data_IF_798824502081
#
_entry.id   IF_798824502081
#
_cell.length_a   1.000
_cell.length_b   1.000
_cell.length_c   1.000
_cell.angle_alpha   90.00
_cell.angle_beta   90.00
_cell.angle_gamma   90.00
#
_symmetry.space_group_name_H-M   'P 1'
#
loop_
_entity.id
_entity.type
_entity.pdbx_description
1 polymer ?
#
# COMPACT_ATOMS: atom_id res chain seq x y z
N UNK A 1 -1.25 21.61 1.01
CA UNK A 1 0.08 21.80 -0.33
C UNK A 1 -0.59 23.19 -0.22
N UNK A 2 -1.05 24.12 -0.75
CA UNK A 2 -0.85 25.34 -1.18
C UNK A 2 -0.47 26.57 0.29
N UNK A 3 -0.82 25.93 1.42
CA UNK A 3 -0.26 26.68 2.91
C UNK A 3 1.34 26.39 2.96
N UNK A 4 1.86 25.18 2.13
CA UNK A 4 3.24 25.41 2.30
C UNK A 4 4.01 25.25 1.06
N UNK A 5 3.73 25.50 -0.13
CA UNK A 5 4.47 25.63 -0.86
C UNK A 5 4.63 24.54 -1.87
N UNK A 6 4.32 23.33 -1.42
CA UNK A 6 4.32 21.68 -1.83
C UNK A 6 3.67 21.64 -3.13
N UNK A 7 3.71 21.46 -4.07
CA UNK A 7 3.08 21.15 -5.48
C UNK A 7 2.76 19.56 -5.09
N UNK A 8 1.62 18.87 -5.52
CA UNK A 8 0.92 17.69 -5.65
C UNK A 8 1.96 16.80 -6.68
N UNK A 9 2.39 15.95 -6.38
CA UNK A 9 3.19 14.96 -6.75
C UNK A 9 3.07 13.38 -6.20
N UNK A 10 3.32 12.54 -7.44
CA UNK A 10 3.45 11.16 -7.03
C UNK A 10 5.07 10.81 -6.42
N UNK A 11 4.87 9.46 -6.10
CA UNK A 11 6.00 8.49 -5.60
C UNK A 11 7.09 8.55 -6.84
N UNK A 12 7.94 8.10 -7.16
CA UNK A 12 8.63 7.52 -8.36
C UNK A 12 9.84 6.58 -7.88
N UNK A 13 9.50 5.47 -7.80
CA UNK A 13 9.93 4.60 -7.60
C UNK A 13 10.83 3.92 -8.66
N UNK A 14 12.11 3.00 -8.24
CA UNK A 14 13.15 2.77 -9.53
C UNK A 14 12.59 2.15 -10.11
N UNK A 15 13.38 2.31 -11.25
CA UNK A 15 12.50 1.85 -13.21
C UNK A 15 11.70 0.17 -13.03
N UNK A 16 12.98 -0.72 -12.04
CA UNK A 16 12.85 -1.92 -12.27
C UNK A 16 11.27 -2.36 -11.38
N UNK A 17 11.14 -1.49 -10.54
CA UNK A 17 9.59 -1.69 -9.10
C UNK A 17 8.57 -1.89 -10.49
N UNK A 18 7.66 -2.56 -9.83
CA UNK A 18 6.59 -2.50 -10.26
C UNK A 18 5.39 -3.33 -9.05
N UNK A 19 3.97 -3.17 -9.42
CA UNK A 19 2.61 -3.60 -8.31
C UNK A 19 2.87 -5.01 -8.12
N UNK A 20 3.41 -5.67 -6.97
CA UNK A 20 2.72 -6.82 -6.55
C UNK A 20 1.76 -7.57 -7.75
N UNK A 21 0.72 -6.67 -7.75
CA UNK A 21 -0.42 -7.73 -8.82
C UNK A 21 -0.05 -7.05 -9.95
N UNK A 22 0.63 -6.70 -10.92
CA UNK A 22 1.12 -6.61 -12.08
C UNK A 22 2.37 -7.85 -12.18
N UNK A 23 3.63 -8.25 -11.17
CA UNK A 23 3.86 -9.90 -11.44
C UNK A 23 3.24 -10.97 -10.99
N UNK A 24 1.94 -10.46 -10.40
CA UNK A 24 0.95 -11.82 -10.39
C UNK A 24 0.38 -11.97 -11.82
N UNK A 25 0.05 -10.81 -12.43
CA UNK A 25 -0.53 -11.42 -13.74
C UNK A 25 0.34 -11.52 -15.04
N UNK A 26 1.73 -11.15 -14.45
CA UNK A 26 2.35 -11.63 -15.33
C UNK A 26 2.95 -13.07 -15.24
N UNK A 27 2.66 -13.87 -14.17
CA UNK A 27 2.52 -15.25 -13.79
C UNK A 27 1.05 -15.81 -14.02
N UNK A 28 0.32 -14.85 -14.72
CA UNK A 28 -0.96 -15.75 -15.32
C UNK A 28 -2.11 -15.49 -14.25
N UNK A 29 -2.00 -14.73 -13.34
CA UNK A 29 -3.10 -14.54 -12.32
C UNK A 29 -4.26 -13.51 -12.57
N UNK A 30 -5.40 -13.72 -12.13
CA UNK A 30 -6.41 -12.60 -12.86
C UNK A 30 -6.37 -11.84 -11.24
N UNK A 31 -6.43 -10.39 -11.30
CA UNK A 31 -5.88 -9.72 -10.42
C UNK A 31 -6.76 -8.66 -9.98
N UNK A 32 -7.39 -8.59 -9.21
CA UNK A 32 -8.17 -7.11 -8.42
C UNK A 32 -8.13 -6.79 -7.25
N UNK A 33 -8.45 -5.42 -7.28
CA UNK A 33 -8.61 -4.44 -5.81
C UNK A 33 -9.81 -4.19 -5.76
N UNK A 34 -10.65 -4.18 -4.61
CA UNK A 34 -12.00 -4.11 -4.34
C UNK A 34 -11.83 -2.61 -3.75
N UNK A 35 -12.16 -1.47 -4.42
CA UNK A 35 -12.32 0.12 -3.75
C UNK A 35 -11.04 0.53 -3.53
N UNK A 36 -10.52 0.72 -2.29
CA UNK A 36 -9.19 1.98 -1.53
C UNK A 36 -7.67 0.94 -2.32
N UNK A 37 -7.46 2.33 -2.54
CA UNK A 37 -5.86 2.23 -3.19
C UNK A 37 -5.14 3.07 -2.24
N UNK A 38 -5.60 4.52 -2.04
CA UNK A 38 -4.42 5.02 -1.15
C UNK A 38 -2.77 5.06 -1.90
N UNK A 39 -2.93 4.77 -2.98
CA UNK A 39 -1.42 5.22 -3.64
C UNK A 39 -0.76 6.73 -3.74
N UNK A 40 0.30 6.59 -3.69
CA UNK A 40 0.59 8.09 -3.83
C UNK A 40 1.35 8.24 -5.11
N UNK A 41 0.78 7.59 -5.89
CA UNK A 41 0.76 7.31 -6.98
C UNK A 41 -0.22 7.03 -8.18
N UNK A 42 -0.81 7.10 -9.24
CA UNK A 42 -1.64 6.98 -10.28
C UNK A 42 -0.96 5.55 -10.72
N UNK A 43 -1.79 4.00 -10.36
CA UNK A 43 -1.84 3.17 -10.70
C UNK A 43 -1.74 2.91 -12.02
N UNK A 44 -0.85 2.02 -12.52
CA UNK A 44 -0.43 1.56 -13.71
C UNK A 44 -1.80 0.89 -14.50
N UNK A 45 -2.52 0.97 -15.63
CA UNK A 45 -3.42 0.29 -16.45
C UNK A 45 -3.29 -0.60 -16.32
N UNK A 46 -1.84 -1.15 -16.05
CA UNK A 46 -1.00 -2.83 -15.98
C UNK A 46 -1.47 -3.13 -14.75
N UNK A 47 -1.63 -2.78 -13.94
CA UNK A 47 -1.93 -2.81 -12.03
C UNK A 47 -2.50 -4.03 -11.92
N UNK A 48 -4.11 -3.96 -12.59
CA UNK A 48 -4.83 -4.69 -12.41
C UNK A 48 -5.36 -4.84 -13.24
N UNK A 49 -6.00 -6.41 -13.51
CA UNK A 49 -7.69 -6.73 -14.39
C UNK A 49 -8.58 -5.76 -14.09
N UNK A 50 -9.04 -6.01 -12.93
CA UNK A 50 -10.28 -4.93 -12.21
C UNK A 50 -9.99 -4.51 -10.97
N UNK A 51 -10.24 -2.90 -11.13
CA UNK A 51 -9.82 -1.93 -9.96
C UNK A 51 -11.25 -0.97 -9.37
N UNK A 52 -12.42 -1.74 -8.81
CA UNK A 52 -12.88 -0.85 -8.69
C UNK A 52 -13.99 -1.49 -7.53
N UNK A 53 -15.07 -0.65 -6.78
CA UNK A 53 -16.48 -1.28 -5.72
C UNK A 53 -16.52 -2.13 -6.28
N UNK A 54 -16.86 -3.20 -7.79
CA UNK A 54 -17.42 -4.49 -7.59
C UNK A 54 -15.95 -5.08 -8.35
N UNK A 55 -15.11 -5.03 -8.13
CA UNK A 55 -13.67 -5.57 -8.49
C UNK A 55 -14.09 -7.43 -7.78
N UNK A 56 -14.07 -8.04 -8.13
CA UNK A 56 -14.15 -9.43 -8.51
C UNK A 56 -13.67 -11.03 -8.82
N UNK A 57 -12.86 -11.72 -8.41
CA UNK A 57 -12.35 -13.19 -8.55
C UNK A 57 -13.13 -13.60 -9.53
N UNK A 58 -14.53 -13.55 -9.83
CA UNK A 58 -15.59 -14.29 -9.83
C UNK A 58 -15.70 -13.55 -11.75
N UNK A 59 -14.82 -12.47 -11.89
CA UNK A 59 -15.10 -11.78 -13.33
C UNK A 59 -13.61 -12.88 -13.94
N UNK A 60 -12.95 -13.50 -13.59
CA UNK A 60 -11.70 -14.21 -13.82
C UNK A 60 -12.26 -14.93 -15.34
N UNK A 61 -11.12 -15.27 -16.55
CA UNK A 61 -11.70 -15.88 -17.62
C UNK A 61 -11.30 -17.55 -16.83
N UNK A 62 -12.69 -18.53 -16.92
CA UNK A 62 -12.40 -19.86 -16.46
C UNK A 62 -11.04 -20.57 -16.68
N UNK A 63 -10.42 -21.30 -15.42
CA UNK A 63 -9.36 -21.67 -15.63
C UNK A 63 -8.28 -20.97 -14.72
N UNK A 64 -8.60 -19.77 -15.14
CA UNK A 64 -7.24 -18.62 -14.51
C UNK A 64 -7.01 -18.61 -12.70
N UNK A 65 -6.13 -18.67 -12.15
CA UNK A 65 -6.11 -18.67 -10.56
C UNK A 65 -6.36 -17.14 -10.57
N UNK A 66 -6.47 -16.75 -9.21
CA UNK A 66 -6.80 -15.09 -8.71
C UNK A 66 -5.98 -14.73 -7.99
N UNK A 67 -5.69 -13.36 -7.54
CA UNK A 67 -5.22 -12.53 -6.61
C UNK A 67 -5.93 -11.41 -6.34
N UNK A 68 -6.78 -11.54 -5.16
CA UNK A 68 -7.88 -10.41 -4.68
C UNK A 68 -7.51 -9.60 -3.37
N UNK A 69 -7.53 -8.49 -3.46
CA UNK A 69 -7.58 -7.42 -3.18
C UNK A 69 -9.11 -7.36 -2.34
N UNK A 70 -9.52 -7.09 -1.22
CA UNK A 70 -11.01 -7.17 -0.43
C UNK A 70 -10.36 -6.06 0.65
N UNK A 71 -10.85 -4.39 0.29
CA UNK A 71 -10.77 -3.56 1.62
C UNK A 71 -11.67 -3.37 1.96
N UNK A 72 -11.71 -3.55 3.42
CA UNK A 72 -12.91 -2.83 4.29
C UNK A 72 -12.34 -1.56 4.57
N UNK A 73 -13.98 -0.54 4.55
CA UNK A 73 -13.66 0.58 4.88
C UNK A 73 -14.28 0.86 6.42
N UNK A 74 -14.84 -0.18 7.45
CA UNK A 74 -16.05 -0.08 7.95
C UNK A 74 -15.19 -0.07 9.50
N UNK A 75 -13.83 -0.36 9.90
CA UNK A 75 -13.30 0.51 11.11
C UNK A 75 -12.24 1.66 10.79
N UNK A 76 -12.64 2.20 9.45
CA UNK A 76 -11.45 3.09 9.59
C UNK A 76 -12.32 4.52 10.62
N UNK A 77 -11.04 5.50 10.20
CA UNK A 77 -11.09 6.34 11.37
C UNK A 77 -12.03 7.04 11.53
N UNK A 78 -12.98 8.04 10.75
CA UNK A 78 -14.38 8.51 10.44
C UNK A 78 -15.17 7.86 10.64
N UNK A 79 -15.20 5.77 11.28
CA UNK A 79 -16.44 5.22 10.93
C UNK A 79 -16.50 5.45 12.80
N UNK A 80 -15.74 6.03 13.34
CA UNK A 80 -15.93 6.56 15.56
C UNK A 80 -17.07 7.76 14.90
N UNK A 81 -17.00 8.43 14.26
CA UNK A 81 -18.12 10.23 14.17
C UNK A 81 -19.16 10.25 13.60
N UNK A 82 -18.85 9.17 12.31
CA UNK A 82 -19.56 9.48 11.02
C UNK A 82 -20.72 8.41 12.20
N UNK A 83 -20.81 7.14 13.01
CA UNK A 83 -21.54 6.73 13.16
C UNK A 83 -21.42 6.85 15.16
N UNK A 84 -21.35 8.05 15.57
CA UNK A 84 -21.72 8.37 16.62
C UNK A 84 -22.69 8.26 17.28
N UNK A 85 -24.33 7.90 16.34
CA UNK A 85 -25.25 8.12 17.12
C UNK A 85 -25.68 6.95 16.52
N UNK A 86 -25.38 5.82 15.99
CA UNK A 86 -25.36 4.13 15.82
C UNK A 86 -25.64 3.32 17.04
N UNK A 87 -26.52 2.68 17.11
CA UNK A 87 -26.45 1.45 18.25
C UNK A 87 -25.10 0.67 18.43
N UNK A 88 -24.60 0.87 19.38
CA UNK A 88 -23.14 0.06 19.77
C UNK A 88 -24.01 -1.35 19.68
N UNK A 89 -22.76 -2.61 19.17
CA UNK A 89 -23.11 -3.89 19.20
C UNK A 89 -22.51 -4.15 20.20
N UNK A 90 -21.33 -3.89 20.75
CA UNK A 90 -21.51 -4.25 22.37
C UNK A 90 -21.87 -3.42 23.45
N UNK A 91 -22.22 -4.28 23.88
CA UNK A 91 -23.29 -3.96 25.58
C UNK A 91 -22.31 -2.97 26.29
N UNK A 92 -23.22 -2.16 26.98
CA UNK A 92 -22.76 -1.24 27.30
C UNK A 92 -22.41 -0.81 29.00
N UNK A 93 -22.16 -2.36 29.27
CA UNK A 93 -21.35 -2.80 30.45
C UNK A 93 -20.28 -3.92 30.14
N UNK A 94 -20.50 -3.86 28.84
CA UNK A 94 -18.56 -4.75 28.46
C UNK A 94 -17.78 -4.10 29.13
N UNK A 95 -16.54 -4.29 29.86
CA UNK A 95 -15.42 -3.87 30.06
C UNK A 95 -14.95 -3.81 29.04
N UNK A 96 -14.49 -2.67 28.26
CA UNK A 96 -12.76 -2.21 27.15
C UNK A 96 -11.99 -1.73 27.55
N UNK A 97 -10.58 -2.06 27.00
CA UNK A 97 -9.36 -1.89 27.82
C UNK A 97 -9.46 -0.17 27.61
N UNK A 98 -9.50 0.69 28.05
CA UNK A 98 -8.77 2.35 27.63
C UNK A 98 -7.18 2.20 28.10
N UNK A 99 -6.43 2.68 27.34
CA UNK A 99 -5.31 2.47 27.48
C UNK A 99 -4.70 4.23 28.47
N UNK A 100 -3.79 3.91 29.20
CA UNK A 100 -3.48 4.58 30.21
C UNK A 100 -3.35 6.25 29.82
N UNK A 101 -3.13 6.64 28.43
CA UNK A 101 -2.79 8.31 27.62
C UNK A 101 -4.19 8.24 27.49
N UNK A 102 -5.35 8.09 27.43
CA UNK A 102 -6.40 8.41 27.70
C UNK A 102 -7.66 8.88 28.84
N UNK A 103 -8.09 9.60 28.96
CA UNK A 103 -8.81 10.41 30.20
C UNK A 103 -9.79 9.35 30.45
N UNK A 104 -9.93 8.57 31.65
CA UNK A 104 -11.35 7.64 31.85
C UNK A 104 -13.16 8.74 31.82
N UNK A 105 -13.37 9.25 30.69
CA UNK A 105 -14.37 9.96 30.65
C UNK A 105 -15.87 8.57 29.99
N UNK A 106 -16.46 9.20 29.90
CA UNK A 106 -17.95 7.98 29.46
C UNK A 106 -17.59 8.60 27.35
N UNK A 107 -16.93 9.87 26.79
CA UNK A 107 -16.92 10.12 25.70
C UNK A 107 -15.86 9.25 25.40
N UNK A 108 -15.07 9.03 26.26
CA UNK A 108 -13.92 8.25 25.12
C UNK A 108 -14.07 6.38 25.92
N UNK A 109 -15.05 6.16 26.65
CA UNK A 109 -15.21 5.08 27.14
C UNK A 109 -16.18 4.72 25.43
N UNK A 110 -17.16 5.74 25.10
CA UNK A 110 -18.11 5.80 23.82
C UNK A 110 -17.75 5.63 22.89
N UNK A 111 -16.72 6.94 22.47
CA UNK A 111 -15.84 5.87 20.95
C UNK A 111 -15.04 4.23 21.30
N UNK A 112 -14.66 4.23 21.90
CA UNK A 112 -13.81 2.44 21.87
C UNK A 112 -14.33 1.82 22.28
N UNK A 113 -16.18 1.71 22.33
CA UNK A 113 -17.16 0.77 22.59
C UNK A 113 -17.56 0.97 20.92
N UNK A 114 -17.45 2.32 20.70
CA UNK A 114 -18.01 2.47 18.69
C UNK A 114 -17.15 1.67 17.73
N UNK A 115 -15.69 1.55 18.81
CA UNK A 115 -14.53 0.97 17.77
C UNK A 115 -14.54 -0.69 17.78
N UNK A 116 -14.73 -1.24 18.96
CA UNK A 116 -14.97 -2.64 19.08
C UNK A 116 -16.35 -3.15 18.54
N UNK A 117 -17.65 -1.82 18.86
CA UNK A 117 -19.14 -2.10 17.48
C UNK A 117 -18.70 -2.45 16.05
N UNK A 118 -17.69 -1.41 15.38
CA UNK A 118 -17.23 -1.90 13.93
C UNK A 118 -16.35 -2.19 13.93
N UNK A 119 -15.73 -3.32 14.89
CA UNK A 119 -14.92 -4.49 14.72
C UNK A 119 -15.72 -5.69 14.44
N UNK A 120 -17.28 -5.96 15.22
CA UNK A 120 -18.08 -6.54 15.22
C UNK A 120 -18.57 -6.71 13.46
N UNK A 121 -18.94 -5.24 13.12
CA UNK A 121 -19.63 -5.45 11.95
C UNK A 121 -18.45 -5.33 10.85
N UNK A 122 -17.32 -5.67 10.53
CA UNK A 122 -16.02 -6.15 10.42
C UNK A 122 -16.02 -7.57 10.08
N UNK A 123 -16.31 -8.19 11.53
CA UNK A 123 -16.17 -9.75 11.49
C UNK A 123 -17.21 -10.46 10.68
N UNK A 124 -18.75 -9.85 10.36
CA UNK A 124 -19.74 -10.23 9.69
C UNK A 124 -19.30 -9.42 8.04
N UNK A 125 -18.62 -8.80 7.76
CA UNK A 125 -18.55 -8.91 6.46
C UNK A 125 -16.83 -9.41 5.79
N UNK A 126 -16.35 -10.35 6.96
CA UNK A 126 -15.50 -11.53 6.44
C UNK A 126 -16.17 -12.81 6.21
N UNK A 127 -17.51 -12.71 7.39
CA UNK A 127 -18.52 -13.61 7.12
C UNK A 127 -18.75 -14.24 5.46
N UNK A 128 -19.46 -12.79 4.58
CA UNK A 128 -19.68 -12.70 3.64
C UNK A 128 -18.44 -13.11 2.75
N UNK A 129 -17.00 -12.42 2.92
CA UNK A 129 -16.22 -13.22 1.87
C UNK A 129 -15.75 -14.94 1.64
N UNK A 130 -16.27 -15.47 3.29
CA UNK A 130 -15.85 -16.78 3.18
C UNK A 130 -17.22 -17.60 2.81
N UNK A 131 -18.13 -17.26 2.98
CA UNK A 131 -19.54 -17.44 2.51
C UNK A 131 -19.41 -17.63 0.68
N UNK A 132 -19.07 -16.78 0.41
CA UNK A 132 -18.81 -16.35 -0.83
C UNK A 132 -17.52 -17.85 -1.82
N UNK A 133 -17.06 -17.71 -1.36
CA UNK A 133 -15.90 -18.69 -1.37
C UNK A 133 -15.88 -19.92 -0.97
N UNK A 134 -16.62 -20.42 -0.45
CA UNK A 134 -17.24 -21.60 -0.09
C UNK A 134 -18.54 -21.86 -1.12
N UNK A 135 -19.11 -21.01 -1.67
CA UNK A 135 -20.36 -21.20 -2.58
C UNK A 135 -19.86 -21.18 -3.86
N UNK A 136 -18.77 -20.79 -4.21
CA UNK A 136 -17.60 -21.19 -5.07
C UNK A 136 -16.98 -22.12 -5.07
N UNK A 137 -17.21 -23.06 -4.15
CA UNK A 137 -16.02 -24.37 -3.79
C UNK A 137 -14.38 -23.60 -4.29
N UNK A 138 -14.33 -22.83 -3.45
CA UNK A 138 -12.97 -21.97 -3.80
C UNK A 138 -12.43 -21.94 -2.11
N UNK A 139 -12.77 -22.15 -1.84
CA UNK A 139 -12.80 -22.05 -0.02
C UNK A 139 -11.42 -22.84 0.35
N UNK A 140 -11.47 -24.35 -0.25
CA UNK A 140 -9.87 -25.03 0.25
C UNK A 140 -9.29 -25.16 -0.74
N UNK A 141 -9.04 -23.51 -2.29
CA UNK A 141 -7.98 -23.88 -2.76
C UNK A 141 -7.44 -22.30 -2.67
N UNK A 142 -7.90 -21.80 -1.85
CA UNK A 142 -7.43 -20.21 -1.40
C UNK A 142 -6.96 -20.03 -0.10
N UNK A 143 -5.73 -19.18 -0.46
CA UNK A 143 -4.81 -18.94 0.71
C UNK A 143 -5.50 -17.35 1.33
N UNK A 144 -6.07 -17.08 2.65
CA UNK A 144 -6.59 -16.43 2.87
C UNK A 144 -5.49 -15.20 3.89
N UNK A 145 -5.15 -14.19 3.54
CA UNK A 145 -4.80 -13.40 4.54
C UNK A 145 -5.23 -11.86 5.13
N UNK A 146 -5.17 -12.04 6.33
CA UNK A 146 -6.20 -10.93 6.71
C UNK A 146 -5.16 -9.84 7.42
N UNK A 147 -5.13 -8.36 7.63
CA UNK A 147 -4.18 -7.81 8.11
C UNK A 147 -4.85 -6.22 8.11
N UNK A 148 -4.75 -5.31 8.72
CA UNK A 148 -4.92 -3.99 8.76
C UNK A 148 -3.33 -3.31 8.59
N UNK A 149 -4.13 -1.78 7.64
CA UNK A 149 -3.14 -1.32 7.12
C UNK A 149 -2.16 -0.49 8.17
N UNK A 150 -2.51 0.29 9.06
CA UNK A 150 -1.98 0.47 10.56
C UNK A 150 -2.38 0.20 11.87
N UNK A 151 -1.86 0.93 12.71
CA UNK A 151 -2.94 0.55 13.97
C UNK A 151 -4.52 1.47 13.91
N UNK A 152 -4.84 1.13 14.99
CA UNK A 152 -6.45 1.71 15.37
C UNK A 152 -6.93 3.05 15.12
N UNK A 153 -8.01 3.37 15.05
CA UNK A 153 -8.58 4.39 14.83
C UNK A 153 -8.72 5.75 15.82
N UNK A 154 -8.24 5.02 16.90
CA UNK A 154 -8.16 6.20 18.11
C UNK A 154 -7.22 6.83 18.19
N UNK A 155 -7.59 8.23 19.29
CA UNK A 155 -6.04 9.43 19.33
C UNK A 155 -4.47 8.56 19.39
N UNK A 156 -3.70 9.13 18.97
CA UNK A 156 -2.12 8.14 19.11
C UNK A 156 -1.79 6.71 18.84
N UNK A 157 -3.26 6.64 17.88
CA UNK A 157 -2.93 5.42 17.24
C UNK A 157 -2.16 5.42 15.72
N UNK A 158 -3.31 5.84 14.87
CA UNK A 158 -2.98 6.32 13.60
C UNK A 158 -2.22 7.29 13.42
N UNK A 159 -0.97 7.38 12.36
CA UNK A 159 0.03 8.32 12.53
C UNK A 159 1.21 8.50 12.83
N UNK A 160 1.44 7.16 14.22
CA UNK A 160 2.15 7.27 15.32
C UNK A 160 3.16 6.00 15.23
N UNK A 161 4.62 5.91 15.39
CA UNK A 161 5.11 4.91 15.67
C UNK A 161 5.77 3.86 16.47
N UNK A 162 4.53 4.29 17.59
CA UNK A 162 4.26 3.78 18.49
C UNK A 162 3.56 2.52 18.26
N UNK A 163 3.71 1.50 19.02
CA UNK A 163 2.94 -0.17 19.03
C UNK A 163 1.40 -0.05 18.79
N UNK A 164 0.88 1.10 19.51
CA UNK A 164 -0.42 1.85 19.02
C UNK A 164 -1.01 1.94 17.28
N UNK A 165 -0.27 2.36 17.12
CA UNK A 165 -0.08 3.01 15.50
C UNK A 165 1.10 1.51 14.30
N UNK A 166 1.54 0.57 14.90
CA UNK A 166 2.39 0.08 13.95
C UNK A 166 2.10 -1.55 14.14
N UNK A 167 1.45 -1.94 15.25
CA UNK A 167 1.78 -4.04 15.83
C UNK A 167 0.21 -3.82 15.36
N UNK A 168 -0.36 -4.53 14.41
CA UNK A 168 -1.32 -5.05 13.60
C UNK A 168 -1.52 -6.37 13.17
N UNK A 169 -2.89 -7.03 13.26
CA UNK A 169 -2.81 -8.30 13.41
C UNK A 169 -2.75 -8.70 11.86
N UNK A 170 -1.98 -9.93 11.88
CA UNK A 170 -1.59 -10.47 10.73
C UNK A 170 -2.54 -11.76 11.05
N UNK A 171 -3.17 -12.48 10.10
CA UNK A 171 -3.88 -13.95 10.06
C UNK A 171 -3.56 -14.63 8.63
N UNK A 172 -3.37 -16.06 8.53
CA UNK A 172 -3.49 -16.79 7.41
C UNK A 172 -3.94 -17.78 7.63
N UNK A 173 -4.73 -17.94 6.94
CA UNK A 173 -5.57 -19.23 6.89
C UNK A 173 -5.31 -19.94 5.27
N UNK A 174 -4.57 -21.07 5.59
CA UNK A 174 -4.54 -22.07 4.95
C UNK A 174 -5.55 -23.50 4.30
N UNK A 175 -5.61 -24.14 2.90
CA UNK A 175 -6.61 -24.60 2.70
C UNK A 175 -6.41 -25.90 3.70
N UNK A 176 -7.01 -26.80 3.63
CA UNK A 176 -7.53 -28.11 4.89
C UNK A 176 -7.48 -27.75 5.95
N UNK A 177 -7.38 -26.40 6.78
CA UNK A 177 -7.01 -26.03 7.95
C UNK A 177 -5.07 -26.36 8.19
N UNK A 178 -4.17 -26.39 7.05
CA UNK A 178 -3.03 -26.27 7.59
C UNK A 178 -2.77 -25.19 8.36
N UNK A 179 -1.61 -25.65 9.02
CA UNK A 179 -1.34 -24.71 10.73
C UNK A 179 -2.22 -24.19 11.21
N UNK A 180 -3.57 -24.58 11.61
CA UNK A 180 -4.61 -24.10 11.82
C UNK A 180 -3.96 -24.14 13.77
N UNK A 181 -4.51 -23.17 13.88
CA UNK A 181 -4.13 -23.04 15.57
C UNK A 181 -2.96 -22.22 16.14
N UNK A 182 -2.23 -22.39 14.87
CA UNK A 182 -0.53 -21.92 15.78
C UNK A 182 -0.35 -20.34 15.60
N UNK A 183 0.34 -19.91 16.44
CA UNK A 183 0.95 -18.98 16.37
C UNK A 183 2.45 -18.41 16.39
N UNK A 184 2.75 -17.72 15.50
CA UNK A 184 4.12 -17.20 15.16
C UNK A 184 4.59 -15.77 15.93
N UNK A 185 5.83 -15.39 16.59
CA UNK A 185 6.51 -14.63 17.19
C UNK A 185 7.48 -14.02 16.44
N UNK A 186 7.85 -14.54 15.24
CA UNK A 186 8.48 -13.66 14.31
C UNK A 186 8.19 -12.17 14.14
N UNK A 187 9.03 -11.63 13.72
CA UNK A 187 9.52 -10.36 13.65
C UNK A 187 8.88 -10.03 12.08
N UNK A 188 7.80 -9.51 11.56
CA UNK A 188 7.14 -9.68 10.25
C UNK A 188 6.98 -8.12 10.10
N UNK A 189 7.05 -7.51 9.08
CA UNK A 189 6.35 -6.51 8.31
C UNK A 189 5.63 -6.29 7.17
N UNK A 190 5.08 -5.15 6.66
CA UNK A 190 4.68 -5.07 5.21
C UNK A 190 5.40 -5.17 4.21
N UNK A 191 6.70 -5.16 4.34
CA UNK A 191 7.78 -5.35 3.04
C UNK A 191 8.13 -6.71 2.91
N UNK A 192 7.39 -7.64 3.59
CA UNK A 192 7.83 -8.96 3.67
C UNK A 192 6.43 -9.59 3.08
N UNK A 193 4.84 -9.12 2.65
CA UNK A 193 4.09 -9.55 2.15
C UNK A 193 4.23 -9.63 0.66
N UNK A 194 5.05 -9.09 -0.03
CA UNK A 194 5.05 -9.58 -1.14
C UNK A 194 5.98 -10.18 -1.84
N UNK A 195 6.99 -10.65 -1.14
CA UNK A 195 7.66 -11.75 -1.55
C UNK A 195 7.27 -12.89 -0.96
N UNK A 196 7.02 -12.79 0.31
CA UNK A 196 5.74 -13.83 0.83
C UNK A 196 4.60 -14.57 -0.30
N UNK A 197 3.84 -13.38 -0.55
CA UNK A 197 2.43 -14.15 -1.45
C UNK A 197 3.13 -14.62 -2.85
N UNK A 198 4.41 -14.32 -3.07
CA UNK A 198 5.00 -14.69 -4.39
C UNK A 198 5.86 -15.92 -4.06
N UNK A 199 6.65 -16.61 -2.69
CA UNK A 199 6.76 -17.61 -2.36
C UNK A 199 6.08 -18.50 -2.10
N UNK A 200 4.50 -18.11 -1.71
CA UNK A 200 3.30 -19.24 -1.57
C UNK A 200 2.90 -19.45 -3.42
N UNK A 201 2.98 -18.72 -3.55
CA UNK A 201 2.34 -18.29 -5.16
C UNK A 201 3.28 -19.86 -6.35
N UNK A 202 4.52 -19.77 -5.82
CA UNK A 202 5.37 -20.32 -6.30
C UNK A 202 5.94 -19.67 -7.26
N UNK A 203 5.96 -18.43 -7.37
CA UNK A 203 6.60 -17.16 -8.34
C UNK A 203 8.10 -16.38 -8.00
N UNK A 204 9.18 -16.56 -8.55
CA UNK A 204 10.40 -16.11 -8.42
C UNK A 204 10.02 -14.65 -7.55
N UNK A 205 10.69 -14.24 -6.53
CA UNK A 205 10.30 -12.84 -5.82
C UNK A 205 11.59 -11.63 -6.67
N UNK A 206 10.75 -11.07 -7.23
CA UNK A 206 12.08 -9.53 -7.94
C UNK A 206 13.10 -9.86 -7.28
N UNK A 207 14.03 -8.99 -7.38
CA UNK A 207 15.31 -8.49 -6.79
C UNK A 207 15.13 -7.27 -5.64
N UNK A 208 14.46 -6.12 -6.53
CA UNK A 208 14.14 -5.05 -5.72
C UNK A 208 13.29 -5.21 -4.83
N UNK A 209 13.04 -6.36 -4.43
CA UNK A 209 11.92 -6.38 -2.98
C UNK A 209 13.25 -6.24 -1.26
N UNK A 210 12.62 -4.79 -0.53
CA UNK A 210 13.08 -4.60 0.55
C UNK A 210 12.62 -5.99 1.62
N UNK A 211 11.98 -6.78 1.45
CA UNK A 211 10.93 -8.01 2.07
C UNK A 211 11.99 -8.94 1.85
N UNK A 212 11.75 -10.07 3.04
CA UNK A 212 12.10 -11.31 2.91
C UNK A 212 10.54 -12.69 3.19
N UNK A 213 10.71 -13.59 2.43
CA UNK A 213 9.45 -14.56 2.45
C UNK A 213 9.81 -14.93 3.44
N UNK A 214 8.74 -14.89 4.59
CA UNK A 214 8.19 -15.70 5.59
C UNK A 214 7.80 -16.74 5.67
N UNK A 215 7.09 -17.09 4.41
CA UNK A 215 6.22 -18.58 4.16
C UNK A 215 6.54 -18.86 2.87
N UNK A 216 6.12 -20.02 2.08
CA UNK A 216 6.03 -20.70 0.76
C UNK A 216 7.92 -21.26 0.71
N UNK A 217 7.78 -21.79 -0.63
CA UNK A 217 8.77 -22.32 -1.07
C UNK A 217 10.41 -21.73 -1.44
N UNK A 218 10.08 -19.93 -1.20
CA UNK A 218 11.32 -19.29 -1.15
C UNK A 218 11.56 -18.65 0.63
N UNK A 219 11.12 -19.28 1.18
CA UNK A 219 11.24 -18.80 2.52
C UNK A 219 12.79 -18.49 3.25
N UNK A 220 12.66 -17.27 3.87
CA UNK A 220 14.58 -16.96 3.90
C UNK A 220 14.58 -17.70 5.11
N UNK A 221 16.28 -18.29 5.19
CA UNK A 221 16.83 -19.13 5.79
C UNK A 221 16.39 -18.96 7.17
N UNK A 222 16.58 -17.47 7.57
CA UNK A 222 17.02 -16.96 8.75
C UNK A 222 15.88 -15.66 9.45
N UNK A 223 15.25 -15.61 10.68
CA UNK A 223 14.42 -14.94 10.99
C UNK A 223 14.85 -13.10 10.98
N UNK A 224 14.13 -12.36 10.95
CA UNK A 224 14.86 -10.90 10.65
C UNK A 224 14.93 -10.57 12.23
N UNK A 225 15.86 -9.75 12.64
CA UNK A 225 16.04 -9.33 14.03
C UNK A 225 15.83 -7.75 14.67
N UNK A 226 15.02 -7.48 13.26
CA UNK A 226 14.78 -5.87 13.48
C UNK A 226 13.67 -5.80 12.59
N UNK A 227 12.98 -4.72 12.63
CA UNK A 227 12.09 -3.82 11.94
C UNK A 227 11.96 -3.02 11.39
N UNK A 228 11.42 -2.02 10.83
CA UNK A 228 12.03 -0.33 10.49
C UNK A 228 10.59 -0.06 10.34
N UNK A 229 10.25 1.34 10.57
CA UNK A 229 9.23 1.73 10.56
C UNK A 229 9.51 3.51 10.45
N UNK A 230 9.01 4.21 8.87
CA UNK A 230 8.95 5.69 8.91
C UNK A 230 7.87 6.38 9.03
N UNK A 231 7.97 7.38 8.98
CA UNK A 231 6.88 8.82 9.48
C UNK A 231 7.50 10.07 9.01
N UNK A 232 6.64 10.96 8.00
CA UNK A 232 7.17 12.10 7.24
C UNK A 232 5.41 12.53 7.46
N UNK A 233 5.06 13.34 6.41
CA UNK A 233 3.97 13.98 6.28
C UNK A 233 2.44 13.31 6.69
N UNK A 234 1.72 14.42 7.71
CA UNK A 234 0.02 13.60 7.38
C UNK A 234 -1.15 14.41 7.43
N UNK A 235 -1.65 14.52 6.40
CA UNK A 235 -2.49 15.52 5.12
C UNK A 235 -1.95 16.86 5.09
N UNK A 236 -2.17 18.05 6.27
CA UNK A 236 -1.06 19.32 6.27
C UNK A 236 -0.08 19.59 6.56
N UNK A 237 0.11 18.48 7.26
CA UNK A 237 1.30 19.12 8.70
C UNK A 237 1.53 17.72 8.56
N UNK A 238 3.13 18.41 9.02
CA UNK A 238 4.82 17.87 8.95
C UNK A 238 5.26 17.30 9.95
N UNK A 239 6.17 16.45 10.01
CA UNK A 239 6.66 15.51 10.93
C UNK A 239 7.82 14.67 10.33
N UNK A 240 8.95 14.39 10.94
CA UNK A 240 9.30 13.51 10.47
C UNK A 240 10.31 12.45 11.58
N UNK A 241 9.79 11.36 11.70
CA UNK A 241 10.21 10.28 12.68
C UNK A 241 10.79 8.80 11.86
N UNK A 242 11.89 8.49 12.23
CA UNK A 242 12.26 7.03 11.89
C UNK A 242 12.44 6.12 13.62
N UNK A 243 12.01 4.55 13.31
CA UNK A 243 11.97 3.61 14.04
C UNK A 243 12.16 2.35 13.87
N UNK A 244 12.84 1.86 14.75
CA UNK A 244 13.32 0.37 14.71
C UNK A 244 12.81 -0.78 15.98
N UNK A 245 12.44 -2.08 15.90
CA UNK A 245 12.28 -2.36 16.88
C UNK A 245 12.72 -3.64 16.90
N UNK A 246 12.96 -4.49 17.93
CA UNK A 246 13.24 -5.86 17.97
C UNK A 246 12.33 -6.79 18.89
N UNK A 247 12.24 -7.80 18.96
CA UNK A 247 11.10 -8.41 19.80
C UNK A 247 10.66 -8.14 20.92
N UNK A 248 11.75 -7.02 22.26
CA UNK A 248 11.18 -6.39 22.77
C UNK A 248 11.68 -4.77 23.26
N UNK A 249 12.46 -4.26 22.46
CA UNK A 249 13.03 -2.65 22.75
C UNK A 249 12.38 -1.97 21.04
N UNK A 250 12.14 -0.84 21.34
CA UNK A 250 11.69 -0.48 20.13
C UNK A 250 12.23 1.32 20.43
N UNK A 251 13.28 1.40 19.38
CA UNK A 251 13.78 2.94 19.25
C UNK A 251 13.41 3.72 17.89
N UNK A 252 13.09 4.89 18.39
CA UNK A 252 12.17 6.00 17.66
C UNK A 252 13.38 7.50 17.92
N UNK A 253 13.56 8.24 15.98
CA UNK A 253 14.45 8.86 16.20
C UNK A 253 13.50 10.12 15.53
N UNK A 254 13.65 11.59 16.27
CA UNK A 254 12.54 12.47 15.82
C UNK A 254 13.28 13.19 15.48
N UNK A 255 13.43 13.87 13.94
CA UNK A 255 14.35 14.35 13.20
C UNK A 255 13.95 15.66 13.13
N UNK A 256 12.73 15.95 14.08
CA UNK A 256 12.32 17.83 14.27
C UNK A 256 11.46 17.49 15.74
N UNK A 257 12.85 17.70 16.22
CA UNK A 257 12.83 17.60 17.93
C UNK A 257 11.93 18.96 18.42
N UNK A 258 12.35 19.90 17.89
CA UNK A 258 11.92 21.32 18.17
C UNK A 258 10.34 21.06 17.64
N UNK A 259 9.37 20.17 17.35
CA UNK A 259 7.75 20.33 16.90
C UNK A 259 7.32 19.98 18.07
N UNK A 260 6.38 20.07 18.45
CA UNK A 260 5.67 18.88 19.52
C UNK A 260 4.78 17.82 19.25
N UNK A 261 4.49 17.03 19.70
CA UNK A 261 4.31 15.81 19.53
C UNK A 261 2.68 15.57 18.76
N UNK A 262 1.74 16.54 19.02
CA UNK A 262 0.50 16.51 18.45
C UNK A 262 0.69 17.34 17.56
N UNK A 263 -0.02 16.77 16.65
CA UNK A 263 -0.40 17.53 14.94
C UNK A 263 -1.58 17.89 14.90
N UNK A 264 -2.38 18.71 14.75
CA UNK A 264 -3.22 19.71 14.39
C UNK A 264 -4.22 19.37 13.95
N UNK A 265 -4.28 17.59 13.19
CA UNK A 265 -5.23 16.97 12.11
C UNK A 265 -6.47 17.40 12.11
N UNK A 266 -7.26 18.30 11.82
CA UNK A 266 -8.57 18.67 11.74
C UNK A 266 -9.70 17.04 11.25
N UNK A 267 -9.53 16.30 10.73
CA UNK A 267 -9.79 15.15 10.00
C UNK A 267 -10.34 14.47 11.65
N UNK A 268 -8.93 14.08 12.76
CA UNK A 268 -9.40 13.46 13.77
C UNK A 268 -10.05 14.17 14.82
N UNK A 269 -9.87 15.55 15.11
CA UNK A 269 -10.62 16.29 15.78
C UNK A 269 -12.10 16.88 15.96
N UNK A 270 -12.57 15.75 14.88
CA UNK A 270 -14.42 15.64 14.86
C UNK A 270 -14.27 14.40 16.06
N UNK A 271 -13.15 13.32 16.19
CA UNK A 271 -13.84 12.63 17.45
C UNK A 271 -13.94 13.27 18.90
N UNK A 272 -15.25 12.79 19.46
CA UNK A 272 -15.38 12.77 20.59
C UNK A 272 -14.25 12.72 21.42
N UNK A 273 -13.27 11.38 21.45
CA UNK A 273 -12.16 11.48 22.27
C UNK A 273 -11.27 12.62 22.57
N UNK A 274 -11.07 12.89 20.75
CA UNK A 274 -9.82 13.95 20.79
C UNK A 274 -10.33 14.95 21.20
N UNK A 275 -11.59 15.62 21.13
CA UNK A 275 -12.52 16.89 22.26
C UNK A 275 -12.12 16.94 22.94
N UNK A 276 -12.45 15.90 24.11
CA UNK A 276 -12.35 15.54 25.34
C UNK A 276 -10.88 15.66 25.78
N UNK A 277 -9.81 15.30 24.70
CA UNK A 277 -8.18 15.27 25.39
C UNK A 277 -8.05 17.02 25.26
N UNK A 278 -8.23 17.74 23.94
CA UNK A 278 -8.04 19.04 23.70
C UNK A 278 -8.99 19.74 24.88
N UNK A 279 -9.81 19.64 25.21
CA UNK A 279 -10.64 20.36 26.41
C UNK A 279 -9.54 19.87 27.93
N UNK A 280 -9.88 18.94 28.42
CA UNK A 280 -8.81 18.54 29.03
C UNK A 280 -7.40 18.92 29.37
N UNK A 281 -6.90 19.42 28.06
CA UNK A 281 -5.58 19.77 28.17
C UNK A 281 -5.58 21.32 27.52
N UNK A 282 -6.46 22.10 27.84
CA UNK A 282 -6.82 23.27 27.86
C UNK A 282 -7.27 24.18 29.27
N UNK A 283 -7.94 22.79 29.93
CA UNK A 283 -8.07 23.30 31.68
C UNK A 283 -6.60 22.85 32.74
N UNK A 284 -5.94 22.07 32.04
CA UNK A 284 -4.57 21.40 32.62
C UNK A 284 -5.32 20.55 33.56
N UNK A 285 -5.76 19.97 33.24
CA UNK A 285 -6.63 18.27 33.90
C UNK A 285 -5.99 17.01 33.18
N UNK A 286 -5.35 16.87 32.41
CA UNK A 286 -4.29 15.55 32.14
C UNK A 286 -3.69 15.36 32.81
N UNK A 287 -3.22 14.01 33.23
CA UNK A 287 -2.09 13.45 34.03
C UNK A 287 -1.41 13.53 32.78
N UNK A 288 0.56 13.12 33.60
CA UNK A 288 1.40 13.02 33.11
C UNK A 288 1.59 12.15 32.21
N UNK A 289 0.72 10.96 31.93
CA UNK A 289 0.49 10.00 30.64
C UNK A 289 0.09 10.58 30.01
N UNK A 290 -1.19 11.65 29.80
CA UNK A 290 -1.65 11.74 28.62
C UNK A 290 -1.08 13.41 28.46
N UNK A 291 -0.59 13.91 29.18
CA UNK A 291 -0.16 15.38 28.57
C UNK A 291 0.94 14.46 27.86
N UNK A 292 1.94 13.71 27.90
CA UNK A 292 2.83 13.68 26.96
C UNK A 292 2.70 13.55 25.36
N UNK A 293 1.51 13.62 25.40
CA UNK A 293 1.07 14.07 23.37
C UNK A 293 0.91 15.15 23.40
N UNK A 294 0.92 16.26 23.77
CA UNK A 294 0.69 17.40 23.90
C UNK A 294 1.66 18.56 24.39
N UNK A 295 3.17 17.26 24.55
CA UNK A 295 4.53 18.43 24.98
C UNK A 295 4.28 19.10 23.53
N UNK A 296 5.04 20.14 23.66
CA UNK A 296 5.79 21.64 22.77
C UNK A 296 6.48 21.04 22.33
N UNK A 297 7.69 20.04 22.90
CA UNK A 297 8.73 19.57 21.87
C UNK A 297 9.08 17.98 22.11
N UNK A 298 9.99 17.51 21.58
CA UNK A 298 10.39 15.77 21.65
C UNK A 298 11.42 15.74 21.97
N UNK A 299 11.84 14.59 22.85
CA UNK A 299 12.81 14.17 22.68
C UNK A 299 13.75 13.47 21.65
N UNK A 300 15.13 13.83 21.17
CA UNK A 300 15.79 13.80 19.72
C UNK A 300 15.17 12.21 19.30
N UNK A 301 15.60 11.01 20.99
CA UNK A 301 15.63 9.91 21.18
C UNK A 301 14.71 9.18 22.46
N UNK A 302 13.79 8.14 21.67
CA UNK A 302 13.05 7.60 22.55
C UNK A 302 13.55 6.54 22.67
N UNK A 303 13.31 5.03 23.71
CA UNK A 303 13.90 4.13 23.68
C UNK A 303 12.88 3.62 24.87
N UNK A 304 11.95 1.96 24.32
CA UNK A 304 11.14 1.95 25.01
C UNK A 304 11.42 0.49 25.36
N UNK A 305 10.70 0.03 26.61
CA UNK A 305 10.98 -1.23 26.85
C UNK A 305 9.87 -2.29 26.37
N UNK A 306 9.08 -2.82 25.59
CA UNK A 306 7.77 -2.87 24.80
C UNK A 306 7.44 -4.35 25.88
N UNK A 307 7.65 -4.55 26.58
CA UNK A 307 7.14 -6.29 27.21
C UNK A 307 6.98 -5.66 28.63
N UNK A 308 7.78 -4.20 29.04
CA UNK A 308 7.14 -3.75 30.52
C UNK A 308 6.17 -2.58 30.50
N UNK A 309 6.79 -2.23 29.49
CA UNK A 309 5.59 -0.92 29.04
C UNK A 309 5.60 -0.70 27.71
N UNK A 310 4.03 -1.37 27.90
CA UNK A 310 2.98 -2.08 25.98
C UNK A 310 2.72 -0.27 25.48
N UNK A 311 2.61 0.22 26.49
CA UNK A 311 2.00 1.40 25.98
C UNK A 311 2.81 2.39 25.63
N UNK A 312 4.23 2.52 25.77
CA UNK A 312 5.42 3.24 25.67
C UNK A 312 5.39 4.74 26.36
N UNK A 313 5.14 4.74 27.52
CA UNK A 313 4.90 5.77 28.08
C UNK A 313 6.40 6.30 28.73
N UNK A 314 7.24 5.19 28.97
CA UNK A 314 8.57 5.44 29.83
C UNK A 314 9.69 5.51 28.90
N UNK A 315 10.28 6.71 28.22
CA UNK A 315 11.42 6.88 27.33
C UNK A 315 12.64 6.55 28.68
N UNK A 316 13.31 5.47 28.36
CA UNK A 316 14.56 5.09 28.78
C UNK A 316 16.03 5.60 27.88
N UNK A 317 15.93 6.00 26.27
CA UNK A 317 17.12 6.58 25.72
C UNK A 317 18.19 7.31 26.73
N UNK A 318 17.41 8.08 28.06
CA UNK A 318 18.71 8.97 28.72
C UNK A 318 18.87 7.78 30.23
N UNK A 319 18.67 6.81 30.25
CA UNK A 319 19.00 5.89 31.48
C UNK A 319 19.77 5.12 30.92
N UNK A 320 21.19 5.27 31.84
CA UNK A 320 22.74 5.03 32.15
C UNK A 320 22.25 3.24 31.29
N UNK A 321 21.74 2.77 32.03
CA UNK A 321 21.71 1.19 32.59
C UNK A 321 21.26 0.62 30.80
N UNK A 322 20.63 1.71 29.89
CA UNK A 322 20.06 1.15 28.51
C UNK A 322 21.18 1.86 27.33
N UNK A 323 22.54 2.27 27.92
CA UNK A 323 22.87 3.43 27.12
C UNK A 323 23.67 1.75 25.80
N UNK A 324 24.10 0.63 25.91
CA UNK A 324 24.36 -0.25 25.27
C UNK A 324 23.20 -0.47 23.75
N UNK A 325 21.97 -0.86 24.73
CA UNK A 325 20.57 -1.20 23.90
C UNK A 325 20.54 0.12 23.09
N UNK A 326 20.69 1.18 23.24
CA UNK A 326 20.22 2.60 22.81
C UNK A 326 21.44 2.91 21.58
N UNK A 327 22.93 2.60 22.11
CA UNK A 327 23.70 2.24 20.64
C UNK A 327 23.77 1.26 19.41
N UNK A 328 22.96 0.36 20.15
CA UNK A 328 22.70 -0.78 18.93
C UNK A 328 21.41 -0.90 18.38
N UNK A 329 20.70 -0.13 18.91
CA UNK A 329 19.31 0.25 17.94
C UNK A 329 19.44 1.62 17.07
N UNK A 330 20.10 2.32 17.45
CA UNK A 330 20.84 3.72 16.79
C UNK A 330 21.64 3.30 15.23
N UNK A 331 22.73 2.48 15.46
CA UNK A 331 23.17 1.89 14.68
C UNK A 331 22.48 0.81 13.54
N UNK A 332 21.74 0.10 14.13
CA UNK A 332 20.63 -0.66 13.10
C UNK A 332 19.86 0.44 12.34
N UNK A 333 19.36 1.93 13.29
CA UNK A 333 18.60 2.32 12.34
C UNK A 333 19.81 3.32 11.22
N UNK A 334 20.75 3.74 11.61
CA UNK A 334 21.43 4.54 10.98
C UNK A 334 21.83 3.39 9.65
N UNK A 335 22.28 2.62 10.00
CA UNK A 335 22.53 1.56 8.87
C UNK A 335 21.56 1.45 7.75
N UNK A 336 20.31 1.15 8.54
CA UNK A 336 18.85 1.05 7.36
C UNK A 336 19.26 2.30 6.54
N UNK A 337 18.96 3.51 7.36
CA UNK A 337 18.92 4.28 6.05
C UNK A 337 20.18 4.88 5.46
N UNK A 338 20.94 4.48 5.83
CA UNK A 338 21.74 4.92 5.15
C UNK A 338 21.69 3.94 3.05
N UNK A 339 21.34 2.31 3.89
CA UNK A 339 21.12 1.48 3.05
C UNK A 339 20.10 1.67 2.15
N UNK A 340 18.65 2.34 2.37
CA UNK A 340 17.59 3.02 1.88
C UNK A 340 17.62 4.10 1.06
N UNK A 341 18.98 4.84 1.41
CA UNK A 341 18.80 6.02 0.57
C UNK A 341 17.76 7.19 1.54
N UNK A 342 17.54 7.15 2.51
CA UNK A 342 16.33 7.73 3.43
C UNK A 342 16.57 9.00 3.53
N UNK A 343 15.65 10.23 2.39
CA UNK A 343 15.47 10.86 2.46
C UNK A 343 14.64 11.78 3.36
N UNK A 344 14.33 10.77 4.29
CA UNK A 344 14.07 11.88 6.00
C UNK A 344 14.70 13.49 6.11
N UNK A 345 15.67 13.52 5.93
CA UNK A 345 16.13 15.16 6.45
C UNK A 345 16.21 15.87 5.32
N UNK A 346 16.28 15.59 3.94
CA UNK A 346 15.84 16.63 2.55
C UNK A 346 14.27 17.26 3.05
N UNK A 347 14.60 18.20 2.32
CA UNK A 347 13.39 19.64 2.65
C UNK A 347 12.60 18.62 1.50
N UNK A 348 10.78 18.97 1.95
CA UNK A 348 10.32 18.24 0.57
C UNK A 348 10.15 18.85 -0.54
N UNK A 349 10.47 20.02 -1.05
CA UNK A 349 10.61 20.94 -2.49
C UNK A 349 12.12 20.09 -2.49
N UNK A 350 13.45 20.35 -2.03
CA UNK A 350 14.15 19.48 -2.79
C UNK A 350 13.67 18.35 -3.03
N UNK A 351 13.48 17.05 -1.73
CA UNK A 351 13.15 15.85 -2.66
C UNK A 351 12.30 15.85 -4.00
N UNK A 352 11.05 16.52 -3.71
CA UNK A 352 10.24 16.64 -4.69
C UNK A 352 10.76 17.11 -6.20
N UNK A 353 12.24 17.78 -6.40
CA UNK A 353 12.96 18.44 -7.55
C UNK A 353 13.46 16.81 -7.71
N UNK A 354 14.40 15.53 -6.83
CA UNK A 354 14.53 14.58 -7.29
C UNK A 354 13.39 13.83 -8.18
N UNK A 355 12.56 13.84 -7.70
CA UNK A 355 11.69 12.83 -8.41
C UNK A 355 11.15 13.87 -10.07
N UNK A 356 10.67 14.85 -9.64
CA UNK A 356 10.20 15.45 -10.67
C UNK A 356 11.14 16.91 -10.84
N UNK A 357 11.83 16.75 -11.96
CA UNK A 357 12.61 17.86 -12.51
C UNK A 357 12.22 19.17 -12.81
N UNK A 358 12.47 20.39 -12.47
CA UNK A 358 12.15 21.54 -12.80
C UNK A 358 10.39 21.27 -11.99
N UNK A 359 9.96 20.63 -10.83
CA UNK A 359 8.96 20.35 -10.51
C UNK A 359 7.71 20.13 -11.76
N UNK A 360 8.55 19.91 -12.33
CA UNK A 360 7.29 18.83 -14.01
C UNK A 360 7.14 17.66 -13.51
N UNK A 361 5.87 16.91 -13.79
CA UNK A 361 5.72 15.33 -13.98
C UNK A 361 6.15 15.10 -15.18
N UNK A 362 7.13 14.02 -14.94
CA UNK A 362 8.04 13.15 -16.23
C UNK A 362 7.16 12.79 -17.12
N UNK A 363 7.36 12.33 -18.37
CA UNK A 363 6.06 11.63 -19.19
C UNK A 363 6.98 10.62 -19.50
N UNK A 364 6.08 9.37 -19.87
CA UNK A 364 6.09 8.36 -20.39
C UNK A 364 6.49 8.28 -21.87
N UNK A 365 7.43 8.24 -22.39
CA UNK A 365 7.48 7.72 -23.86
C UNK A 365 5.76 6.86 -24.78
N UNK A 366 6.07 7.52 -26.00
CA UNK A 366 4.29 6.29 -26.34
C UNK A 366 5.51 5.05 -26.40
N UNK A 367 4.57 3.99 -26.52
CA UNK A 367 4.43 2.64 -27.33
C UNK A 367 5.09 2.49 -28.18
N UNK A 368 6.39 2.06 -28.76
CA UNK A 368 6.44 1.63 -30.28
C UNK A 368 6.37 0.75 -30.80
N UNK A 369 6.06 0.44 -31.99
CA UNK A 369 4.97 -1.04 -32.51
C UNK A 369 6.50 -1.04 -33.51
N UNK A 370 7.19 -2.66 -33.06
CA UNK A 370 7.92 -2.74 -34.31
C UNK A 370 7.62 -4.38 -34.95
N UNK A 371 7.14 -4.67 -36.05
CA UNK A 371 6.73 -5.87 -36.92
C UNK A 371 7.65 -6.88 -37.10
N UNK A 372 7.61 -7.65 -36.54
CA UNK A 372 8.73 -8.62 -36.38
C UNK A 372 8.22 -10.35 -37.31
N UNK A 373 7.14 -10.22 -37.92
CA UNK A 373 6.94 -11.24 -39.04
C UNK A 373 5.41 -11.25 -39.47
N UNK A 374 5.35 -11.43 -40.57
CA UNK A 374 3.83 -11.32 -41.42
C UNK A 374 3.62 -10.35 -42.05
N UNK A 375 4.17 -9.46 -41.89
CA UNK A 375 3.30 -8.03 -42.54
C UNK A 375 4.51 -7.27 -42.66
N UNK A 376 4.07 -5.83 -42.88
CA UNK A 376 5.09 -4.25 -43.12
C UNK A 376 4.44 -3.21 -41.97
N UNK A 377 5.00 -2.43 -41.72
CA UNK A 377 4.55 -0.78 -41.38
C UNK A 377 4.56 0.00 -42.43
N UNK A 378 3.07 -0.09 -43.14
CA UNK A 378 2.74 1.07 -43.94
C UNK A 378 3.17 2.40 -44.05
N UNK A 379 2.69 2.95 -42.37
CA UNK A 379 2.83 4.23 -42.27
C UNK A 379 2.51 4.41 -40.77
N UNK A 380 3.37 5.72 -40.24
CA UNK A 380 3.37 5.94 -39.53
C UNK A 380 2.27 7.26 -39.03
N UNK A 381 0.91 7.89 -39.00
CA UNK A 381 1.31 9.05 -38.81
C UNK A 381 1.61 9.54 -37.53
N UNK A 382 2.62 10.66 -37.32
CA UNK A 382 2.52 12.01 -36.60
C UNK A 382 1.53 12.74 -35.95
N UNK A 383 0.47 12.18 -36.19
CA UNK A 383 -0.86 12.91 -35.23
C UNK A 383 -1.16 12.64 -33.90
N UNK A 384 -1.42 13.20 -33.00
CA UNK A 384 -1.60 12.78 -31.88
C UNK A 384 -3.40 11.92 -31.67
N UNK A 385 -3.54 11.38 -31.52
CA UNK A 385 -2.72 10.09 -31.05
C UNK A 385 -1.88 9.09 -32.16
N UNK A 386 -1.00 8.65 -31.92
CA UNK A 386 -0.01 8.70 -32.76
C UNK A 386 -0.52 6.85 -33.88
N UNK A 387 -0.66 6.69 -34.84
CA UNK A 387 -1.64 6.22 -35.71
C UNK A 387 -0.89 5.49 -36.53
N UNK A 388 -1.07 3.75 -36.93
CA UNK A 388 -0.14 3.05 -37.47
C UNK A 388 -1.24 2.35 -38.58
N UNK A 389 -0.83 2.32 -39.80
CA UNK A 389 -1.30 1.05 -40.71
C UNK A 389 -0.34 -0.26 -40.90
N UNK A 390 -0.48 -1.01 -40.26
CA UNK A 390 0.27 -2.27 -40.45
C UNK A 390 -0.52 -3.42 -42.17
N UNK A 391 0.54 -3.17 -42.56
CA UNK A 391 0.28 -4.39 -43.34
C UNK A 391 0.40 -6.13 -43.48
N UNK A 392 -0.50 -6.64 -43.42
CA UNK A 392 -0.47 -8.34 -43.49
C UNK A 392 0.09 -9.42 -44.83
N UNK A 393 1.16 -9.96 -45.11
CA UNK A 393 1.68 -9.98 -46.39
C UNK A 393 0.36 -11.24 -46.95
N UNK A 394 0.76 -10.85 -48.03
CA UNK A 394 -0.56 -11.93 -49.08
C UNK A 394 -1.05 -13.19 -48.63
N UNK A 395 -1.39 -13.75 -48.45
CA UNK A 395 -2.12 -15.09 -48.11
C UNK A 395 -1.85 -15.59 -46.27
N UNK A 396 -1.35 -14.59 -45.80
CA UNK A 396 -1.36 -14.20 -44.45
C UNK A 396 -2.96 -13.72 -43.52
N UNK A 397 -3.15 -14.17 -42.45
CA UNK A 397 -4.24 -14.11 -41.69
C UNK A 397 -4.15 -12.85 -40.85
N UNK A 398 -2.90 -12.99 -40.11
CA UNK A 398 -2.53 -12.19 -38.97
C UNK A 398 -0.86 -11.89 -39.20
N UNK A 399 -0.64 -10.74 -38.25
CA UNK A 399 0.77 -9.87 -38.38
C UNK A 399 1.52 -10.24 -36.72
N UNK A 400 2.41 -10.32 -36.83
CA UNK A 400 3.50 -10.68 -35.22
C UNK A 400 3.81 -9.16 -34.94
N UNK A 401 3.86 -8.57 -33.52
CA UNK A 401 4.22 -7.40 -33.62
C UNK A 401 4.59 -7.43 -31.89
N UNK A 402 6.07 -6.51 -32.08
CA UNK A 402 6.36 -6.60 -30.53
C UNK A 402 6.24 -4.95 -30.17
N UNK A 403 5.89 -4.67 -28.83
CA UNK A 403 5.89 -3.52 -28.40
C UNK A 403 6.93 -2.65 -27.38
N UNK A 404 7.42 -1.67 -27.33
CA UNK A 404 8.36 -1.68 -26.62
C UNK A 404 8.24 0.44 -26.17
N UNK A 405 8.91 0.53 -24.56
CA UNK A 405 8.85 2.09 -24.85
C UNK A 405 10.09 2.79 -24.34
N UNK A 406 10.69 3.90 -24.97
CA UNK A 406 12.00 4.14 -24.28
C UNK A 406 12.40 4.27 -22.86
N UNK A 407 11.03 4.43 -21.92
CA UNK A 407 11.37 4.71 -20.83
C UNK A 407 10.98 3.82 -19.96
N UNK A 408 12.85 3.63 -19.40
CA UNK A 408 13.05 2.71 -18.35
C UNK A 408 11.72 2.58 -17.41
N UNK A 409 11.47 0.80 -17.67
CA UNK A 409 10.41 1.02 -15.85
C UNK A 409 8.56 1.47 -16.34
N UNK A 410 8.59 1.28 -18.25
CA UNK A 410 7.54 1.42 -18.41
C UNK A 410 7.08 0.30 -18.59
N UNK A 411 5.33 -0.22 -17.81
CA UNK A 411 4.53 -1.12 -18.75
C UNK A 411 3.96 -0.72 -19.06
N UNK A 412 3.52 -1.48 -20.46
CA UNK A 412 2.64 -1.51 -21.26
C UNK A 412 1.17 -2.07 -21.27
N UNK A 413 0.41 -1.44 -21.52
CA UNK A 413 -0.81 -2.32 -21.60
C UNK A 413 -1.48 -2.06 -22.74
N UNK A 414 -2.41 -3.31 -23.29
CA UNK A 414 -2.84 -3.30 -24.72
C UNK A 414 -4.36 -3.79 -24.73
N UNK A 415 -4.87 -3.71 -25.97
CA UNK A 415 -5.96 -3.83 -26.11
C UNK A 415 -6.04 -4.42 -27.93
N UNK A 416 -6.84 -5.59 -28.14
CA UNK A 416 -7.28 -5.76 -29.55
C UNK A 416 -8.48 -5.64 -29.60
N UNK A 417 -9.42 -5.01 -30.56
CA UNK A 417 -10.59 -4.71 -30.82
C UNK A 417 -11.15 -5.20 -32.22
N UNK A 418 -11.91 -5.63 -32.12
CA UNK A 418 -12.87 -6.18 -33.93
C UNK A 418 -13.31 -4.64 -34.37
N UNK A 419 -13.42 -4.99 -35.51
CA UNK A 419 -13.95 -3.99 -36.47
C UNK A 419 -15.48 -3.20 -35.73
N UNK A 420 -15.49 -1.51 -34.95
CA UNK A 420 -16.25 -0.82 -34.35
C UNK A 420 -16.79 -1.36 -32.94
N UNK A 421 -15.82 -2.14 -32.35
CA UNK A 421 -15.65 -2.59 -30.73
C UNK A 421 -15.14 -1.01 -30.16
N UNK A 422 -15.41 -0.48 -29.31
CA UNK A 422 -15.01 0.69 -28.27
C UNK A 422 -13.70 -0.05 -27.24
N UNK A 423 -13.04 0.78 -27.07
CA UNK A 423 -12.00 0.49 -25.39
C UNK A 423 -12.44 0.23 -24.56
N UNK A 424 -12.24 -1.28 -24.17
CA UNK A 424 -12.72 -1.38 -22.59
C UNK A 424 -11.85 -0.73 -21.77
N UNK A 425 -12.47 -0.95 -20.28
CA UNK A 425 -11.89 -0.65 -18.90
C UNK A 425 -10.66 -1.27 -18.70
N UNK A 426 -10.24 -3.11 -18.98
CA UNK A 426 -9.49 -3.36 -18.96
C UNK A 426 -8.39 -3.95 -19.73
N UNK A 427 -6.93 -3.64 -19.50
CA UNK A 427 -5.83 -3.29 -20.38
C UNK A 427 -5.11 -5.05 -20.44
N UNK A 428 -4.83 -5.04 -21.22
CA UNK A 428 -4.06 -6.48 -20.84
C UNK A 428 -2.94 -6.25 -21.08
N UNK A 429 -1.52 -7.06 -19.96
CA UNK A 429 -0.54 -6.64 -19.59
C UNK A 429 0.34 -7.37 -20.59
N UNK A 430 1.57 -6.44 -21.42
CA UNK A 430 2.89 -6.98 -22.66
C UNK A 430 3.37 -7.67 -21.88
N UNK A 431 3.35 -8.69 -21.99
CA UNK A 431 4.90 -9.48 -21.97
C UNK A 431 5.55 -10.66 -22.61
N UNK A 432 4.73 -10.54 -23.96
CA UNK A 432 5.83 -11.26 -25.43
C UNK A 432 4.60 -11.00 -26.45
N UNK A 433 5.11 -10.98 -27.50
CA UNK A 433 5.06 -10.62 -28.93
C UNK A 433 3.70 -10.94 -29.09
N UNK A 434 2.51 -9.78 -29.69
CA UNK A 434 1.07 -10.19 -29.69
C UNK A 434 1.01 -10.38 -31.41
N UNK A 435 -0.02 -11.27 -31.32
CA UNK A 435 -0.48 -11.69 -33.00
C UNK A 435 -1.76 -10.29 -33.01
N UNK A 436 -2.01 -9.71 -33.81
CA UNK A 436 -3.05 -8.97 -34.78
C UNK A 436 -3.58 -9.31 -35.66
N UNK A 437 -4.98 -9.91 -35.91
CA UNK A 437 -5.60 -10.50 -37.04
C UNK A 437 -5.95 -9.51 -38.19
N UNK A 438 -6.16 -9.76 -39.33
CA UNK A 438 -6.51 -8.45 -40.41
C UNK A 438 -7.75 -8.37 -39.84
N UNK A 439 -7.90 -6.89 -40.32
CA UNK A 439 -9.27 -5.79 -39.21
C UNK A 439 -9.13 -5.81 -38.38
N UNK A 440 -8.53 -5.64 -37.84
CA UNK A 440 -8.18 -5.32 -36.41
C UNK A 440 -7.51 -4.28 -36.05
N UNK A 441 -8.13 -3.76 -34.71
CA UNK A 441 -7.00 -2.34 -34.07
C UNK A 441 -6.52 -3.00 -32.97
N UNK A 442 -5.24 -2.81 -32.62
CA UNK A 442 -4.02 -2.77 -31.34
C UNK A 442 -4.83 -0.80 -31.35
N UNK A 443 -4.38 -1.55 -29.80
CA UNK A 443 -4.44 -0.36 -28.80
C UNK A 443 -3.24 -0.44 -27.65
N UNK A 444 -2.48 0.48 -27.74
CA UNK A 444 -1.56 0.79 -26.69
C UNK A 444 -0.89 1.61 -26.29
N UNK A 445 -0.72 1.57 -24.53
CA UNK A 445 -0.33 2.91 -23.19
C UNK A 445 0.79 2.28 -22.67
N UNK A 446 1.46 2.81 -22.53
CA UNK A 446 2.73 2.76 -21.96
C UNK A 446 2.63 3.62 -20.34
N UNK A 447 3.04 2.94 -19.33
CA UNK A 447 2.80 4.06 -18.02
C UNK A 447 4.00 3.24 -16.99
N UNK A 448 5.02 4.69 -16.78
CA UNK A 448 5.68 4.54 -15.44
C UNK A 448 5.44 4.32 -14.48
N UNK A 449 5.51 4.57 -13.39
CA UNK A 449 5.03 4.66 -12.10
C UNK A 449 5.25 6.05 -11.17
N UNK A 450 4.71 7.42 -10.83
CA UNK A 450 5.32 8.30 -10.93
C UNK A 450 5.20 9.32 -11.94
N UNK A 451 5.38 8.73 -13.16
CA UNK A 451 5.36 9.45 -14.61
C UNK A 451 3.54 9.80 -15.45
N UNK A 452 3.41 10.65 -15.81
CA UNK A 452 2.34 10.90 -16.79
C UNK A 452 2.36 9.59 -17.47
N UNK A 453 0.98 9.10 -17.77
CA UNK A 453 0.91 8.44 -18.64
C UNK A 453 0.96 8.43 -20.62
N UNK A 454 1.86 7.55 -21.30
CA UNK A 454 2.20 7.84 -22.66
C UNK A 454 0.77 7.98 -23.04
N UNK A 455 0.68 8.54 -24.69
CA UNK A 455 -0.90 8.76 -25.40
C UNK A 455 -0.91 6.84 -25.50
N UNK A 456 -2.31 6.71 -26.30
CA UNK A 456 -2.37 5.49 -26.94
C UNK A 456 -2.39 5.72 -28.20
N UNK A 457 -1.19 4.66 -28.65
CA UNK A 457 -0.75 4.43 -29.32
C UNK A 457 -2.08 3.35 -30.48
N UNK A 458 -2.43 3.44 -31.59
CA UNK A 458 -3.49 2.73 -32.54
C UNK A 458 -2.51 2.13 -33.58
N UNK A 459 -2.64 0.86 -33.91
CA UNK A 459 -2.36 0.14 -35.38
C UNK A 459 -3.73 -0.29 -35.45
N UNK A 460 -3.73 -0.05 -36.90
CA UNK A 460 -4.85 -1.07 -37.58
C UNK A 460 -4.64 -2.21 -38.55
N UNK A 461 -4.38 -3.32 -38.46
CA UNK A 461 -4.17 -4.04 -39.93
C UNK A 461 -5.14 -4.12 -41.21
N UNK A 462 -4.39 -4.34 -42.24
CA UNK A 462 -5.22 -4.52 -43.23
C UNK A 462 -4.59 -5.17 -44.10
N UNK A 463 -5.02 -6.02 -45.01
CA UNK A 463 -4.19 -7.23 -46.16
C UNK A 463 -3.78 -6.27 -47.09
N UNK A 464 -2.61 -6.22 -47.32
CA UNK A 464 -1.44 -5.77 -48.51
C UNK A 464 -1.97 -5.94 -50.01
N UNK A 465 -2.26 -5.26 -50.67
CA UNK A 465 -2.76 -5.31 -51.84
C UNK A 465 -2.04 -6.20 -53.19
#
# INVERSE_FOLDING_TARGET
MEKIGVIPYEATPDPPVRMMSEVMRENGYYTTNRSKQDYQFKAPVTAWDENSPRAHWRNRPEGMPFFSIVNFGVTHESQIWARANDTLLVAADAEVPVPPYFPKTDLVYQDVRRMYSNILRLDARIGDVFEELESDNLLEETVIVFYSDHGGPLPRQKRQLYDSGLHVPLAIRFPNQQLAGMTDDQLISFVDLAPTTFSIAGIPSPEYLDGQAFLGTQRAGKPRSFIHAAADRFDAEYDTKRAIRDQRYKYILNLRPDLGYYLAVSYREQMATMQELLRLRDLGELDEYQAQWFRESKPEEELFDTENDPYELRNLAYDPIYSERLALMRTELENWMADTGDPGAMDEMEFVATLWPNHTQPQTADAVIEIIAGGELASSFMEEPLLYEVLVDPGKDTVRLRLESSTEGASIGYQILEAGESLQDRWLLYTSPITLPVGHTLKAVAHRIGYAPSTVVTATSRLSD
#
